data_IF_503623982443
#
_entry.id   IF_503623982443
#
_cell.length_a   1.000
_cell.length_b   1.000
_cell.length_c   1.000
_cell.angle_alpha   90.00
_cell.angle_beta   90.00
_cell.angle_gamma   90.00
#
_symmetry.space_group_name_H-M   'P 1'
#
loop_
_entity.id
_entity.type
_entity.pdbx_description
1 polymer ?
#
# COMPACT_ATOMS: atom_id res chain seq x y z
N UNK A 1 35.63 3.93 3.54
CA UNK A 1 35.28 3.97 5.28
C UNK A 1 34.03 5.10 4.87
N UNK A 2 33.24 4.90 4.18
CA UNK A 2 32.07 5.83 4.00
C UNK A 2 30.62 4.43 4.00
N UNK A 3 29.71 4.30 4.43
CA UNK A 3 28.35 4.07 3.82
C UNK A 3 26.97 3.77 4.87
N UNK A 4 27.51 3.72 6.16
CA UNK A 4 26.71 3.23 7.18
C UNK A 4 25.45 4.63 7.36
N UNK A 5 26.07 5.94 7.45
CA UNK A 5 25.42 6.95 7.89
C UNK A 5 24.37 7.76 6.33
N UNK A 6 24.80 7.53 5.65
CA UNK A 6 24.77 7.79 3.78
C UNK A 6 23.43 7.03 3.32
N UNK A 7 22.98 5.66 3.91
CA UNK A 7 22.37 4.60 3.69
C UNK A 7 21.10 5.07 4.68
N UNK A 8 21.15 5.52 5.88
CA UNK A 8 20.17 6.01 7.24
C UNK A 8 19.35 7.27 6.78
N UNK A 9 20.34 7.80 5.97
CA UNK A 9 19.80 9.47 5.76
C UNK A 9 18.84 9.08 4.04
N UNK A 10 19.15 8.54 3.59
CA UNK A 10 18.25 8.00 2.26
C UNK A 10 16.84 7.49 2.31
N UNK A 11 16.87 6.23 3.62
CA UNK A 11 15.99 5.35 3.98
C UNK A 11 14.95 6.72 5.05
N UNK A 12 15.55 7.53 5.59
CA UNK A 12 14.70 8.49 6.43
C UNK A 12 13.94 9.29 5.63
N UNK A 13 14.88 9.88 4.53
CA UNK A 13 14.36 10.69 3.11
C UNK A 13 13.00 9.86 2.65
N UNK A 14 13.32 8.69 2.24
CA UNK A 14 12.47 8.06 1.41
C UNK A 14 11.02 7.90 2.25
N UNK A 15 11.29 7.47 3.63
CA UNK A 15 10.18 7.29 4.55
C UNK A 15 9.20 8.50 4.85
N UNK A 16 9.90 9.52 4.81
CA UNK A 16 9.28 11.01 5.37
C UNK A 16 8.27 11.35 3.82
N UNK A 17 8.87 11.02 2.67
CA UNK A 17 8.29 11.04 1.44
C UNK A 17 6.86 10.04 1.46
N UNK A 18 7.11 8.97 1.88
CA UNK A 18 6.06 8.11 1.53
C UNK A 18 4.80 8.64 2.40
N UNK A 19 5.73 9.21 3.78
CA UNK A 19 4.76 9.43 4.73
C UNK A 19 3.67 10.64 4.57
N UNK A 20 4.23 11.89 3.60
CA UNK A 20 3.63 12.87 3.07
C UNK A 20 2.35 12.14 2.01
N UNK A 21 2.80 10.82 1.18
CA UNK A 21 1.61 11.03 0.01
C UNK A 21 0.70 10.40 1.08
N UNK A 22 1.18 9.33 1.56
CA UNK A 22 -0.10 8.56 2.09
C UNK A 22 -1.17 9.43 3.02
N UNK A 23 -0.56 10.37 3.84
CA UNK A 23 -1.57 11.50 4.37
C UNK A 23 -2.29 12.40 3.57
N UNK A 24 -1.82 12.51 1.98
CA UNK A 24 -2.71 13.29 1.18
C UNK A 24 -4.09 12.52 1.00
N UNK A 25 -3.71 11.19 1.00
CA UNK A 25 -4.80 9.78 0.55
C UNK A 25 -5.52 9.52 1.37
N UNK A 26 -5.52 9.74 2.72
CA UNK A 26 -5.57 8.78 4.03
C UNK A 26 -7.86 8.92 3.95
N UNK A 27 -8.54 9.55 3.22
CA UNK A 27 -10.04 9.33 2.93
C UNK A 27 -10.12 9.08 1.81
N UNK A 28 -9.71 8.39 0.63
CA UNK A 28 -10.15 7.52 -0.13
C UNK A 28 -10.46 5.94 0.04
N UNK A 29 -12.03 5.28 -0.09
CA UNK A 29 -13.01 4.67 -0.29
C UNK A 29 -12.03 3.15 -0.63
N UNK A 30 -11.39 3.45 -1.54
CA UNK A 30 -10.31 2.11 -2.33
C UNK A 30 -8.81 2.52 -2.43
N UNK A 31 -8.54 2.95 -1.24
CA UNK A 31 -7.35 2.88 -0.86
C UNK A 31 -7.10 2.42 0.78
N UNK A 32 -6.14 1.18 1.20
CA UNK A 32 -6.00 0.71 2.49
C UNK A 32 -5.60 2.23 3.29
N UNK A 33 -6.27 2.56 4.22
CA UNK A 33 -6.03 3.91 5.25
C UNK A 33 -4.24 3.32 6.06
N UNK A 34 -4.24 4.41 6.31
CA UNK A 34 -2.90 4.20 7.22
C UNK A 34 -2.56 4.71 8.79
N UNK A 35 -2.27 3.88 9.72
CA UNK A 35 -2.68 4.42 11.04
C UNK A 35 -1.72 4.57 11.74
N UNK A 36 -0.14 4.31 10.93
CA UNK A 36 1.23 4.93 11.81
C UNK A 36 2.77 3.88 11.17
N UNK A 37 3.54 4.32 11.88
CA UNK A 37 4.77 3.81 11.88
C UNK A 37 4.84 3.34 13.28
N UNK A 38 4.92 1.74 13.30
CA UNK A 38 5.71 1.14 15.01
C UNK A 38 6.98 1.37 14.30
N UNK A 39 7.91 0.96 15.50
CA UNK A 39 9.15 0.20 15.37
C UNK A 39 9.40 -0.90 16.63
N UNK A 40 10.01 -2.21 15.62
CA UNK A 40 10.76 -3.09 16.23
C UNK A 40 12.05 -3.16 16.36
N UNK A 41 12.57 -4.02 17.61
CA UNK A 41 13.88 -4.11 17.88
C UNK A 41 14.57 -4.94 16.81
N UNK A 42 13.75 -5.57 16.00
CA UNK A 42 14.60 -6.37 14.72
C UNK A 42 13.84 -5.79 13.78
N UNK A 43 13.28 -5.08 13.44
CA UNK A 43 13.18 -4.03 12.31
C UNK A 43 12.68 -2.72 12.52
N UNK A 44 13.63 -1.93 11.85
CA UNK A 44 13.97 -0.80 12.21
C UNK A 44 12.73 0.48 12.29
N UNK A 45 11.87 0.13 10.89
CA UNK A 45 10.38 0.72 11.15
C UNK A 45 9.24 -0.05 10.55
N UNK A 46 8.14 -0.05 10.94
CA UNK A 46 7.09 -0.61 10.50
C UNK A 46 6.21 0.01 9.93
N UNK A 47 4.95 -0.19 9.15
CA UNK A 47 4.11 0.68 8.49
C UNK A 47 2.73 -0.48 9.27
N UNK A 48 1.67 0.52 9.97
CA UNK A 48 0.89 -0.28 10.36
C UNK A 48 -0.63 0.35 9.16
N UNK A 49 -0.98 -0.52 8.58
CA UNK A 49 -2.05 -0.10 7.74
C UNK A 49 -3.60 -0.97 7.81
N UNK A 50 -4.39 -0.50 7.35
CA UNK A 50 -5.84 -1.57 6.97
C UNK A 50 -5.46 -2.58 6.69
N UNK A 51 -5.88 -3.60 7.24
CA UNK A 51 -5.99 -5.51 6.98
C UNK A 51 -6.82 -5.95 5.93
N UNK A 52 -6.11 -5.36 4.56
CA UNK A 52 -7.44 -6.19 3.89
C UNK A 52 -7.26 -7.63 3.41
N UNK A 53 -8.67 -8.23 3.74
CA UNK A 53 -8.35 -9.80 3.53
C UNK A 53 -8.82 -9.89 2.30
N UNK A 54 -8.52 -11.30 1.48
CA UNK A 54 -8.99 -11.75 0.18
C UNK A 54 -7.61 -11.60 -0.63
N UNK A 55 -6.36 -11.14 -0.17
CA UNK A 55 -4.92 -11.14 -0.85
C UNK A 55 -4.57 -10.09 -1.92
N UNK A 56 -3.67 -10.18 -2.65
CA UNK A 56 -3.12 -9.91 -3.86
C UNK A 56 -4.13 -9.60 -5.04
N UNK A 57 -4.68 -8.26 -5.47
CA UNK A 57 -5.65 -8.73 -6.90
C UNK A 57 -5.12 -9.48 -8.06
N UNK A 58 -3.99 -9.31 -8.13
CA UNK A 58 -3.31 -10.52 -9.00
C UNK A 58 -3.53 -12.17 -8.53
N UNK A 59 -3.46 -11.89 -7.72
CA UNK A 59 -3.89 -13.78 -7.26
C UNK A 59 -5.21 -14.21 -6.79
N UNK A 60 -6.36 -12.84 -6.47
CA UNK A 60 -7.92 -13.05 -7.23
C UNK A 60 -8.12 -13.61 -8.59
N UNK A 61 -7.68 -12.59 -9.04
CA UNK A 61 -7.50 -12.08 -10.72
C UNK A 61 -6.71 -14.02 -10.97
N UNK A 62 -6.06 -14.18 -11.43
CA UNK A 62 -5.49 -15.30 -11.51
C UNK A 62 -6.61 -16.83 -11.11
N UNK A 63 -7.48 -16.62 -10.23
CA UNK A 63 -8.24 -17.86 -9.99
C UNK A 63 -9.70 -17.47 -9.89
N UNK A 64 -9.72 -16.71 -10.25
CA UNK A 64 -12.03 -16.05 -10.38
C UNK A 64 -11.86 -15.20 -11.96
N UNK A 65 -10.86 -14.88 -13.02
CA UNK A 65 -11.27 -14.46 -13.74
C UNK A 65 -12.01 -14.68 -14.84
N UNK A 66 -12.17 -16.39 -15.05
CA UNK A 66 -12.81 -16.64 -15.59
C UNK A 66 -14.83 -16.60 -15.17
N UNK A 67 -14.79 -16.58 -14.25
CA UNK A 67 -15.84 -16.58 -13.35
C UNK A 67 -16.76 -15.02 -13.12
N UNK A 68 -15.71 -14.18 -13.31
CA UNK A 68 -16.27 -12.73 -12.87
C UNK A 68 -16.98 -12.29 -14.58
N UNK A 69 -18.27 -11.92 -14.75
CA UNK A 69 -18.88 -11.44 -15.48
C UNK A 69 -18.43 -9.80 -15.76
N UNK A 70 -19.20 -9.38 -16.80
CA UNK A 70 -18.82 -8.22 -17.21
C UNK A 70 -18.69 -7.47 -16.68
N UNK A 71 -19.94 -7.15 -15.49
CA UNK A 71 -20.40 -6.44 -14.77
C UNK A 71 -19.22 -6.28 -13.50
N UNK A 72 -19.37 -7.32 -12.80
CA UNK A 72 -17.99 -7.48 -11.73
C UNK A 72 -16.47 -6.71 -12.47
N UNK A 73 -16.15 -6.99 -13.77
CA UNK A 73 -14.97 -6.88 -14.06
C UNK A 73 -15.26 -4.88 -14.03
N UNK A 74 -15.98 -4.31 -15.05
CA UNK A 74 -16.17 -2.75 -14.79
C UNK A 74 -16.37 -2.38 -13.28
N UNK A 75 -16.97 -3.01 -12.21
CA UNK A 75 -17.10 -2.43 -11.46
C UNK A 75 -15.74 -2.61 -10.48
N UNK A 76 -14.72 -3.65 -10.53
CA UNK A 76 -13.53 -4.04 -10.31
C UNK A 76 -12.36 -2.67 -10.60
N UNK A 77 -12.92 -2.67 -12.49
CA UNK A 77 -11.82 -1.47 -12.70
C UNK A 77 -12.52 0.09 -12.47
N UNK A 78 -13.62 0.24 -11.78
CA UNK A 78 -14.45 1.56 -12.06
C UNK A 78 -13.99 2.07 -10.23
N UNK A 79 -13.60 0.81 -9.21
CA UNK A 79 -13.18 1.05 -8.30
C UNK A 79 -11.77 1.26 -8.49
N UNK A 80 -10.88 0.81 -8.71
CA UNK A 80 -9.43 1.18 -9.06
C UNK A 80 -9.20 2.36 -9.96
N UNK A 81 -10.04 2.41 -10.73
CA UNK A 81 -10.06 4.15 -12.08
C UNK A 81 -10.14 5.32 -10.74
N UNK A 82 -11.25 5.39 -9.59
CA UNK A 82 -11.25 6.03 -8.53
C UNK A 82 -10.11 6.13 -7.21
N UNK A 83 -9.20 5.10 -7.36
CA UNK A 83 -8.34 5.74 -6.73
C UNK A 83 -7.20 6.14 -7.06
N UNK A 84 -6.94 6.04 -8.54
CA UNK A 84 -6.01 7.08 -8.99
C UNK A 84 -6.37 8.36 -9.24
#
# INVERSE_FOLDING_TARGET
MSNTTETSNIDNEWLEKSLKLQQNVDSHENILRFYGITKFETIKYSLVLEYADGGTLRAYLKKHFNELNWNDKYQLTSQLANAV
#
